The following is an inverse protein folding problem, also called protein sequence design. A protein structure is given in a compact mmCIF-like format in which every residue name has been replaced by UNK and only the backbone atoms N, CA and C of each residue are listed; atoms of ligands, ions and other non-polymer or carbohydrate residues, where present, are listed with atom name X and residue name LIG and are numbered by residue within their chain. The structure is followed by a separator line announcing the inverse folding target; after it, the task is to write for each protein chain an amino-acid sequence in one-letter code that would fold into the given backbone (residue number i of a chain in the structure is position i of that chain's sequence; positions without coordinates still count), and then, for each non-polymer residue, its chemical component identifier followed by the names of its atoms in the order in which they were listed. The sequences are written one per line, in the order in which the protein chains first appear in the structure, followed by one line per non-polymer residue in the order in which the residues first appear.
data_IF_188798835590
#
_entry.id   IF_188798835590
#
_cell.length_a   1.000
_cell.length_b   1.000
_cell.length_c   1.000
_cell.angle_alpha   90.00
_cell.angle_beta   90.00
_cell.angle_gamma   90.00
#
_symmetry.space_group_name_H-M   'P 1'
#
loop_
_entity.id
_entity.type
_entity.pdbx_description
1 polymer ?
#
# COMPACT_ATOMS: atom_id res chain seq x y z
N UNK A 1 3.90 -19.53 -9.53
CA UNK A 1 3.09 -19.57 -8.19
C UNK A 1 2.78 -21.71 -8.34
N UNK A 2 3.13 -21.82 -7.64
CA UNK A 2 2.85 -23.83 -7.74
C UNK A 2 2.37 -23.98 -6.18
N UNK A 3 1.97 -22.76 -5.88
CA UNK A 3 1.36 -23.16 -3.57
C UNK A 3 0.32 -22.59 -3.87
N UNK A 4 -0.70 -23.17 -3.00
CA UNK A 4 -1.92 -22.94 -2.95
C UNK A 4 -2.50 -21.41 -1.70
N UNK A 5 -1.86 -20.65 -2.40
CA UNK A 5 -2.02 -19.47 -0.90
C UNK A 5 -3.07 -18.35 -1.24
N UNK A 6 -3.84 -18.04 -0.29
CA UNK A 6 -5.07 -17.41 -0.18
C UNK A 6 -4.28 -15.56 -0.70
N UNK A 7 -3.29 -15.14 -0.67
CA UNK A 7 -2.62 -14.02 -1.02
C UNK A 7 -1.33 -13.80 -0.51
N UNK A 8 -0.73 -12.51 -1.21
CA UNK A 8 0.37 -12.45 -1.52
C UNK A 8 0.89 -11.12 -0.54
N UNK A 9 1.62 -10.78 0.46
CA UNK A 9 2.07 -9.70 0.97
C UNK A 9 3.76 -8.91 0.43
N UNK A 10 4.20 -7.72 -0.19
CA UNK A 10 5.34 -7.57 -0.67
C UNK A 10 6.04 -6.57 0.30
N UNK A 11 6.36 -6.81 1.44
CA UNK A 11 6.78 -6.27 2.50
C UNK A 11 7.64 -5.05 2.58
N UNK A 12 8.24 -4.10 3.49
CA UNK A 12 8.86 -3.01 2.85
C UNK A 12 10.37 -3.29 2.72
N UNK A 13 11.40 -2.53 1.95
CA UNK A 13 12.68 -2.66 1.47
C UNK A 13 13.06 -1.89 1.48
N UNK A 14 14.50 -1.63 1.24
CA UNK A 14 15.49 -0.27 1.60
C UNK A 14 15.78 0.41 0.09
N UNK A 15 15.33 -0.46 -0.83
CA UNK A 15 15.61 -0.56 -2.21
C UNK A 15 14.20 0.43 -3.22
N UNK A 16 14.59 1.07 -4.53
CA UNK A 16 13.59 1.30 -5.56
C UNK A 16 13.19 -0.10 -6.05
N UNK A 17 11.87 -0.01 -6.68
CA UNK A 17 10.88 -1.38 -7.29
C UNK A 17 12.42 -1.95 -7.72
N UNK A 18 12.66 -1.09 -8.65
CA UNK A 18 13.65 -1.72 -9.96
C UNK A 18 14.85 -2.39 -9.32
N UNK A 19 15.43 -1.96 -8.39
CA UNK A 19 16.29 -2.59 -7.76
C UNK A 19 15.85 -4.06 -6.44
N UNK A 20 15.08 -4.14 -6.34
CA UNK A 20 14.05 -5.34 -5.34
C UNK A 20 13.75 -6.45 -5.86
N UNK A 21 14.62 -7.18 -6.62
CA UNK A 21 14.24 -8.39 -6.96
C UNK A 21 13.11 -8.80 -7.88
N UNK A 22 12.75 -9.87 -7.16
CA UNK A 22 11.28 -10.20 -7.48
C UNK A 22 10.40 -9.30 -7.59
N UNK A 23 10.22 -8.08 -6.92
CA UNK A 23 8.81 -7.89 -6.44
C UNK A 23 8.21 -7.12 -7.74
N UNK A 24 8.62 -6.61 -8.37
CA UNK A 24 7.97 -6.42 -9.81
C UNK A 24 7.27 -7.97 -10.32
N UNK A 25 8.16 -8.84 -10.56
CA UNK A 25 7.77 -10.03 -10.84
C UNK A 25 6.84 -10.66 -10.31
N UNK A 26 6.08 -9.91 -9.15
CA UNK A 26 5.43 -10.65 -8.28
C UNK A 26 4.54 -10.46 -8.60
N UNK A 27 4.25 -8.68 -8.71
CA UNK A 27 2.82 -7.96 -9.12
C UNK A 27 2.17 -8.50 -9.87
N UNK A 28 3.50 -8.64 -11.13
CA UNK A 28 2.82 -8.80 -12.49
C UNK A 28 2.12 -10.37 -12.74
N UNK A 29 2.63 -11.67 -11.77
CA UNK A 29 2.24 -12.56 -11.56
C UNK A 29 1.25 -12.24 -10.99
N UNK A 30 0.90 -11.89 -9.90
CA UNK A 30 -0.50 -11.30 -9.08
C UNK A 30 -1.69 -11.02 -10.00
N UNK A 31 -0.93 -10.39 -10.89
CA UNK A 31 -1.84 -9.45 -11.77
C UNK A 31 -2.93 -10.44 -12.74
N UNK A 32 -1.53 -11.27 -13.58
CA UNK A 32 -2.35 -12.16 -14.13
C UNK A 32 -2.38 -13.04 -13.90
N UNK A 33 -2.99 -13.49 -12.42
CA UNK A 33 -3.61 -15.20 -11.79
C UNK A 33 -4.55 -14.56 -11.08
N UNK A 34 -4.57 -13.04 -11.20
CA UNK A 34 -5.71 -12.80 -10.33
C UNK A 34 -5.60 -12.63 -8.92
N UNK A 35 -4.49 -12.99 -8.48
CA UNK A 35 -4.32 -13.16 -7.05
C UNK A 35 -4.64 -12.15 -6.03
N UNK A 36 -4.98 -12.28 -4.49
CA UNK A 36 -5.20 -11.14 -3.97
C UNK A 36 -3.62 -10.43 -3.47
N UNK A 37 -3.24 -9.37 -3.62
CA UNK A 37 -1.46 -9.01 -3.06
C UNK A 37 -1.99 -7.12 -2.40
N UNK A 38 -1.02 -7.02 -1.52
CA UNK A 38 -1.03 -6.12 -0.24
C UNK A 38 0.10 -5.74 -0.68
N UNK A 39 0.74 -4.37 -1.41
CA UNK A 39 2.17 -3.69 -1.31
C UNK A 39 2.22 -2.89 -0.21
N UNK A 40 3.46 -2.84 0.85
CA UNK A 40 3.38 -2.24 1.79
C UNK A 40 4.54 -1.25 1.27
N UNK A 41 4.48 -0.18 1.56
CA UNK A 41 5.55 0.77 1.21
C UNK A 41 6.51 0.90 -0.23
N UNK A 42 7.36 -0.11 -0.43
CA UNK A 42 8.21 -0.67 -1.57
C UNK A 42 7.50 -1.51 -2.25
N UNK A 43 6.27 -2.46 -1.50
CA UNK A 43 5.82 -3.10 -2.61
C UNK A 43 4.47 -2.17 -3.33
N UNK A 44 3.92 -1.08 -2.37
CA UNK A 44 3.00 -0.19 -2.70
C UNK A 44 3.66 0.48 -4.13
N UNK A 45 4.80 1.13 -4.49
CA UNK A 45 5.63 1.44 -5.10
C UNK A 45 5.69 0.64 -7.04
N UNK A 46 5.68 -0.52 -6.46
CA UNK A 46 6.13 -1.76 -7.39
C UNK A 46 4.82 -1.77 -8.37
N UNK A 47 3.81 -2.11 -7.51
CA UNK A 47 2.75 -2.01 -7.85
C UNK A 47 2.60 -0.96 -8.49
N UNK A 48 2.52 0.05 -7.91
CA UNK A 48 2.49 1.69 -9.05
C UNK A 48 3.47 1.93 -10.19
N UNK A 49 4.38 1.56 -10.30
CA UNK A 49 5.30 1.44 -11.53
C UNK A 49 4.84 0.07 -12.23
N UNK A 50 4.31 -0.78 -11.91
CA UNK A 50 3.78 -2.26 -12.77
C UNK A 50 2.58 -1.55 -13.58
N UNK A 51 2.00 -1.10 -12.84
CA UNK A 51 0.68 -0.17 -13.92
C UNK A 51 1.42 1.06 -14.28
N UNK A 52 2.11 1.60 -14.46
CA UNK A 52 2.56 2.54 -15.12
C UNK A 52 2.59 3.67 -14.41
N UNK A 53 2.58 3.72 -13.14
CA UNK A 53 2.77 5.01 -12.37
C UNK A 53 4.28 5.44 -12.35
N UNK A 54 4.68 6.26 -11.91
CA UNK A 54 5.85 6.89 -11.28
C UNK A 54 6.55 6.73 -10.34
N UNK A 55 7.49 6.41 -9.66
CA UNK A 55 8.02 6.66 -7.98
C UNK A 55 8.56 7.37 -8.17
N UNK A 56 8.98 8.52 -7.31
CA UNK A 56 9.74 9.85 -7.31
C UNK A 56 10.25 9.98 -5.86
N UNK A 57 10.72 11.18 -5.60
CA UNK A 57 11.06 11.68 -3.91
C UNK A 57 10.29 12.52 -3.68
N UNK A 58 9.66 12.60 -2.90
CA UNK A 58 8.48 12.83 -1.84
C UNK A 58 9.10 13.74 -0.80
N UNK A 59 8.37 15.05 -0.07
CA UNK A 59 9.20 15.43 0.88
C UNK A 59 9.88 14.75 1.84
N UNK A 60 10.88 14.89 3.01
CA UNK A 60 11.82 13.94 3.57
C UNK A 60 10.60 13.82 4.83
N UNK A 61 10.49 12.78 4.69
CA UNK A 61 9.45 12.12 5.97
C UNK A 61 9.93 10.59 6.86
N UNK A 62 10.93 10.87 7.06
CA UNK A 62 12.07 9.81 7.43
C UNK A 62 11.56 9.34 9.07
N UNK A 63 10.80 8.38 9.72
CA UNK A 63 10.41 8.08 11.08
C UNK A 63 9.42 9.35 11.63
N UNK A 64 8.79 9.72 10.57
CA UNK A 64 7.41 11.07 10.76
C UNK A 64 6.35 10.15 11.24
N UNK A 65 5.76 10.55 11.32
CA UNK A 65 3.61 10.44 11.09
C UNK A 65 3.05 10.86 10.68
N UNK A 66 1.72 10.90 9.52
CA UNK A 66 1.51 11.87 9.03
C UNK A 66 -0.21 11.34 9.12
N UNK A 67 -0.87 12.21 9.35
CA UNK A 67 -2.68 11.86 9.08
C UNK A 67 -2.64 11.38 7.38
N UNK A 68 -3.58 10.08 7.65
CA UNK A 68 -4.20 9.88 6.32
C UNK A 68 -5.97 9.79 6.19
N UNK A 69 -5.91 10.56 5.06
CA UNK A 69 -7.06 10.57 4.97
C UNK A 69 -7.83 9.23 3.58
N UNK A 70 -8.85 8.51 4.14
CA UNK A 70 -9.19 7.38 3.48
C UNK A 70 -10.54 7.41 2.74
N UNK A 71 -10.97 6.84 1.87
CA UNK A 71 -12.37 6.85 1.46
C UNK A 71 -12.88 5.42 1.67
N UNK A 72 -12.50 5.14 3.15
CA UNK A 72 -13.03 3.37 3.21
C UNK A 72 -13.24 2.34 2.41
N UNK A 73 -12.28 2.55 1.19
CA UNK A 73 -12.24 1.18 0.70
C UNK A 73 -11.45 0.22 -0.01
N UNK A 74 -11.62 -0.49 0.12
CA UNK A 74 -10.69 -2.06 -0.26
C UNK A 74 -10.16 -2.33 1.82
N UNK A 75 -8.88 -2.50 1.84
CA UNK A 75 -8.40 -2.50 3.03
C UNK A 75 -8.46 -1.19 4.11
N UNK A 76 -9.20 -0.29 3.63
CA UNK A 76 -9.32 0.39 4.75
C UNK A 76 -10.87 0.58 5.40
N UNK A 77 -11.63 -0.13 4.91
CA UNK A 77 -12.99 -0.54 5.04
C UNK A 77 -13.11 -0.65 6.62
N UNK A 78 -13.83 0.26 7.53
CA UNK A 78 -14.71 0.33 9.25
C UNK A 78 -13.06 0.72 9.43
N UNK A 79 -12.25 1.42 9.22
CA UNK A 79 -11.60 2.17 9.92
C UNK A 79 -12.05 4.21 9.65
N UNK A 80 -11.67 4.84 11.18
CA UNK A 80 -11.57 5.65 11.12
C UNK A 80 -10.78 6.91 10.29
N UNK A 81 -11.34 7.74 9.83
CA UNK A 81 -10.73 8.76 8.55
C UNK A 81 -10.85 9.99 9.47
N UNK A 82 -9.43 10.95 9.42
CA UNK A 82 -8.06 10.45 9.28
C UNK A 82 -7.64 10.06 10.40
N UNK A 83 -6.90 8.73 10.16
CA UNK A 83 -6.01 8.34 11.24
C UNK A 83 -4.57 8.34 11.11
N UNK A 84 -3.43 8.50 11.96
CA UNK A 84 -1.89 8.44 12.11
C UNK A 84 -1.28 7.24 11.49
N UNK A 85 -0.69 7.36 10.33
CA UNK A 85 0.33 6.42 10.10
C UNK A 85 2.10 6.53 10.43
N UNK A 86 3.00 5.92 10.04
CA UNK A 86 4.20 6.05 10.06
C UNK A 86 5.01 6.09 8.76
N UNK A 87 5.20 6.41 8.10
CA UNK A 87 6.68 6.82 6.92
C UNK A 87 7.95 7.14 7.45
N UNK A 88 9.02 6.21 6.49
CA UNK A 88 10.14 5.80 6.60
C UNK A 88 10.76 5.99 5.89
N UNK A 89 9.80 6.70 4.43
CA UNK A 89 10.44 6.50 2.72
C UNK A 89 10.19 8.15 2.26
N UNK A 90 11.18 8.54 1.35
CA UNK A 90 10.76 9.86 0.95
C UNK A 90 10.69 9.86 -0.85
N UNK A 91 10.50 8.40 -0.97
CA UNK A 91 9.92 8.27 -2.25
C UNK A 91 8.35 7.93 -2.10
N UNK A 92 7.57 8.79 -3.11
CA UNK A 92 5.92 8.00 -3.61
C UNK A 92 5.52 8.13 -4.95
N UNK A 93 4.58 7.47 -5.20
CA UNK A 93 3.92 7.00 -6.35
C UNK A 93 3.31 8.67 -6.92
N UNK A 94 3.73 9.14 -8.21
CA UNK A 94 3.20 9.84 -9.09
C UNK A 94 2.43 9.66 -10.36
N UNK A 95 1.25 10.65 -10.84
CA UNK A 95 0.88 10.30 -12.10
C UNK A 95 0.15 8.81 -11.81
N UNK A 96 -0.38 8.39 -11.00
CA UNK A 96 -1.27 7.22 -11.19
C UNK A 96 -2.07 6.98 -12.01
N UNK A 97 -1.96 5.57 -12.65
CA UNK A 97 -2.07 5.41 -13.72
C UNK A 97 -4.02 5.04 -13.73
N UNK A 98 -4.59 4.80 -14.56
CA UNK A 98 -6.50 4.92 -14.64
C UNK A 98 -6.69 3.21 -13.83
N UNK A 99 -5.53 2.42 -14.57
CA UNK A 99 -6.14 1.16 -13.55
C UNK A 99 -6.45 1.17 -11.77
N UNK A 100 -5.20 1.87 -11.10
CA UNK A 100 -5.72 2.10 -9.87
C UNK A 100 -6.15 3.37 -9.22
N UNK A 101 -6.94 2.74 -8.03
CA UNK A 101 -7.81 3.84 -7.36
C UNK A 101 -7.49 4.47 -6.57
N UNK A 102 -6.64 5.83 -6.28
CA UNK A 102 -6.63 6.11 -4.96
C UNK A 102 -7.37 6.29 -4.08
N UNK A 103 -7.16 5.70 -2.94
CA UNK A 103 -7.98 5.67 -2.03
C UNK A 103 -7.56 6.28 -0.43
N UNK A 104 -6.28 6.68 -0.82
CA UNK A 104 -5.63 7.57 0.57
C UNK A 104 -4.79 8.49 0.10
N UNK A 105 -5.09 9.49 1.21
CA UNK A 105 -4.07 10.38 0.52
C UNK A 105 -3.32 11.10 2.17
N UNK A 106 -2.33 11.91 1.84
CA UNK A 106 -1.92 12.58 3.20
C UNK A 106 -1.15 13.89 2.75
N UNK A 107 -1.46 14.93 3.58
CA UNK A 107 -0.90 16.21 2.83
C UNK A 107 0.94 16.00 3.47
N UNK A 108 1.34 16.67 2.02
CA UNK A 108 2.94 16.62 2.34
C UNK A 108 3.15 18.40 3.24
N UNK A 109 4.06 18.12 4.33
CA UNK A 109 4.70 19.11 4.72
C UNK A 109 5.58 19.86 3.75
N UNK A 110 5.41 21.09 3.09
CA UNK A 110 6.52 22.18 2.69
C UNK A 110 6.27 21.91 1.06
N UNK A 111 5.40 21.19 0.68
CA UNK A 111 4.81 20.73 -0.86
C UNK A 111 3.69 21.58 -0.91
N UNK A 112 3.28 22.07 -2.31
CA UNK A 112 1.88 22.41 -2.49
C UNK A 112 1.51 20.43 -2.61
N UNK A 113 -0.03 20.31 -2.28
CA UNK A 113 -1.09 18.90 -2.22
C UNK A 113 -0.78 17.78 -2.01
N UNK A 114 -1.10 16.98 -1.78
CA UNK A 114 -1.26 15.29 -1.06
C UNK A 114 -0.39 14.29 -2.00
N UNK A 115 0.31 13.44 -0.78
CA UNK A 115 0.92 12.42 -1.69
C UNK A 115 -0.27 11.11 -1.44
N UNK A 116 -0.35 10.06 -2.34
CA UNK A 116 -0.58 9.19 -2.81
C UNK A 116 -0.37 8.25 -1.26
N UNK A 117 -1.43 8.04 -0.27
CA UNK A 117 -0.56 6.89 0.53
C UNK A 117 -1.57 5.46 0.41
N UNK A 118 -2.28 5.63 -0.20
CA UNK A 118 -2.90 4.24 -0.49
C UNK A 118 -3.58 3.84 -2.20
N UNK A 119 -3.65 3.02 -2.91
CA UNK A 119 -4.64 2.75 -4.10
C UNK A 119 -5.19 0.98 -4.04
N UNK A 120 -5.77 1.26 -4.70
CA UNK A 120 -6.33 -0.28 -5.08
C UNK A 120 -6.72 -0.68 -6.34
N UNK A 121 -6.29 -1.75 -7.01
CA UNK A 121 -6.54 -1.86 -8.56
C UNK A 121 -8.60 -1.26 -9.05
N UNK A 122 -8.88 -1.31 -9.93
CA UNK A 122 -10.24 -0.72 -10.32
C UNK A 122 -10.96 -2.54 -10.26
N UNK A 123 -10.09 -3.43 -10.97
CA UNK A 123 -10.86 -4.79 -10.82
C UNK A 123 -10.37 -5.93 -10.72
N UNK A 124 -9.00 -6.22 -9.93
CA UNK A 124 -7.93 -7.12 -9.26
C UNK A 124 -7.95 -6.71 -7.99
N UNK A 125 -7.64 -7.56 -7.32
CA UNK A 125 -7.60 -8.13 -5.80
C UNK A 125 -6.15 -7.20 -5.78
N UNK A 126 -6.04 -6.41 -5.83
CA UNK A 126 -4.42 -6.09 -5.54
C UNK A 126 -4.65 -4.52 -5.17
N UNK A 127 -3.89 -4.13 -4.16
CA UNK A 127 -4.32 -3.26 -2.77
C UNK A 127 -2.55 -2.62 -2.64
N UNK A 128 -2.61 -1.12 -2.51
CA UNK A 128 -1.17 -0.68 -1.90
C UNK A 128 -1.56 0.06 -0.85
N UNK A 129 -0.62 0.35 0.33
CA UNK A 129 -0.43 1.91 0.96
C UNK A 129 1.37 2.05 1.35
N UNK A 130 1.22 3.35 1.08
CA UNK A 130 2.63 3.80 1.14
C UNK A 130 3.17 3.97 2.88
N UNK A 131 2.60 3.86 3.95
CA UNK A 131 2.59 3.72 5.08
C UNK A 131 3.42 2.46 5.56
N UNK A 132 3.44 2.40 6.96
CA UNK A 132 3.84 0.90 7.52
C UNK A 132 2.32 0.58 8.67
N UNK A 133 1.66 -0.65 8.05
CA UNK A 133 0.56 -0.66 8.93
C UNK A 133 1.17 -1.59 10.40
N UNK A 134 2.29 -2.44 9.86
CA UNK A 134 2.97 -2.45 11.06
C UNK A 134 3.70 -2.05 12.19
N UNK A 135 4.30 -1.08 12.16
CA UNK A 135 4.63 0.09 13.00
C UNK A 135 3.73 -0.01 14.18
N UNK A 136 4.39 0.56 15.29
CA UNK A 136 3.43 0.32 16.41
C UNK A 136 2.81 1.59 16.85
N UNK A 137 3.38 2.80 15.77
CA UNK A 137 3.13 4.43 15.97
C UNK A 137 1.90 4.35 14.51
N UNK A 138 1.68 3.83 14.28
CA UNK A 138 0.83 3.77 13.17
C UNK A 138 -0.59 3.36 13.69
N UNK A 139 -1.72 3.59 13.62
CA UNK A 139 -2.80 3.91 14.07
C UNK A 139 -3.80 2.76 13.41
N UNK A 140 -4.38 1.76 13.85
CA UNK A 140 -5.16 0.49 12.92
C UNK A 140 -4.69 -0.16 12.24
N UNK A 141 -3.38 -0.25 12.35
CA UNK A 141 -2.49 -0.99 11.33
C UNK A 141 -2.82 -2.55 11.27
N UNK A 142 -3.16 -3.03 12.41
CA UNK A 142 -3.55 -4.43 12.64
C UNK A 142 -4.74 -4.57 12.28
N UNK A 143 -5.81 -3.58 11.97
CA UNK A 143 -7.27 -3.86 11.29
C UNK A 143 -7.34 -3.56 9.75
N UNK A 144 -5.74 -2.97 9.17
CA UNK A 144 -6.28 -2.57 7.86
C UNK A 144 -5.24 -4.28 7.31
N UNK A 145 -4.42 -4.61 8.27
CA UNK A 145 -3.62 -6.13 7.37
C UNK A 145 -4.78 -7.16 7.91
N UNK A 146 -5.88 -7.19 8.98
CA UNK A 146 -7.06 -7.97 8.85
C UNK A 146 -8.06 -7.96 7.81
N UNK A 147 -8.50 -6.93 7.25
CA UNK A 147 -9.37 -6.72 6.54
C UNK A 147 -8.65 -6.73 4.99
N UNK A 148 -7.51 -7.13 5.07
CA UNK A 148 -6.34 -7.62 3.59
C UNK A 148 -6.67 -9.22 3.55
N UNK A 149 -6.31 -9.88 5.21
CA UNK A 149 -6.83 -11.02 4.59
C UNK A 149 -8.51 -11.68 5.20
N UNK A 150 -9.16 -11.18 5.08
CA UNK A 150 -10.62 -10.72 4.91
C UNK A 150 -10.97 -11.00 3.60
N UNK A 151 -10.09 -9.86 2.35
CA UNK A 151 -10.46 -9.90 1.30
C UNK A 151 -9.94 -11.46 0.45
N UNK A 152 -8.67 -11.75 1.29
CA UNK A 152 -8.25 -12.87 0.66
C UNK A 152 -8.83 -14.56 1.13
N UNK A 153 -10.26 -13.69 1.78
CA UNK A 153 -10.94 -14.87 2.01
C UNK A 153 -10.85 -15.60 3.56
N UNK A 154 -9.84 -15.59 4.68
CA UNK A 154 -9.15 -15.76 5.51
C UNK A 154 -9.84 -14.82 6.71
N UNK A 155 -10.91 -15.83 7.74
CA UNK A 155 -11.48 -14.77 8.70
C UNK A 155 -10.16 -14.26 9.96
N UNK A 156 -9.89 -13.18 10.03
CA UNK A 156 -8.68 -12.94 10.47
C UNK A 156 -9.45 -12.03 12.13
N UNK A 157 -8.66 -12.46 13.29
CA UNK A 157 -9.15 -12.24 14.32
C UNK A 157 -7.43 -11.16 14.70
N UNK A 158 -8.29 -10.22 15.44
CA UNK A 158 -7.64 -9.14 15.94
C UNK A 158 -6.82 -9.46 17.07
N UNK A 159 -6.14 -8.93 17.54
CA UNK A 159 -5.37 -9.40 18.79
C UNK A 159 -6.37 -8.52 19.86
N UNK A 160 -6.51 -9.16 20.90
CA UNK A 160 -7.27 -8.75 22.23
C UNK A 160 -6.15 -7.42 22.76
#
# INVERSE_FOLDING_TARGET
MDRPVAGYLISPGPCTPNEAGISLELVAACAEAHRPLLGVCLGHQSIGQHFGGRVVRGGLMHGKTSAVDHDASGVFSGLPTPFTATRYHSLVVENTPDALVVNATSETPGLDGTSVMGFRHADLPIHGVQFHPESIATEHGHALLANFLTLCGIEAKLPV
#
